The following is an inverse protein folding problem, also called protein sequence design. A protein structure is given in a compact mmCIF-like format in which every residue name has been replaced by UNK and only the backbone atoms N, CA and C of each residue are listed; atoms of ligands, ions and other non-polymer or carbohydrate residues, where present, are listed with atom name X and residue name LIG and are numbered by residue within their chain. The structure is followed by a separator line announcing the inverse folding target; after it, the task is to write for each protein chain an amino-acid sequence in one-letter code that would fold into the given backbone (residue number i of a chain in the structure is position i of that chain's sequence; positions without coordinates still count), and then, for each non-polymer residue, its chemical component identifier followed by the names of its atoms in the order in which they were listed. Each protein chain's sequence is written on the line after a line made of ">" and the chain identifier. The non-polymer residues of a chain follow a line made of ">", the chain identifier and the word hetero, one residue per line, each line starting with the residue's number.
data_IF_692774687011
#
_entry.id   IF_692774687011
#
_cell.length_a   1.000
_cell.length_b   1.000
_cell.length_c   1.000
_cell.angle_alpha   90.00
_cell.angle_beta   90.00
_cell.angle_gamma   90.00
#
_symmetry.space_group_name_H-M   'P 1'
#
loop_
_entity.id
_entity.type
_entity.pdbx_description
1 polymer ?
#
# COMPACT_ATOMS: atom_id res chain seq x y z
N UNK A 1 -40.78 38.06 58.20
CA UNK A 1 -41.83 37.45 58.68
C UNK A 1 -42.25 36.35 57.42
N UNK A 2 -42.14 35.02 57.85
CA UNK A 2 -43.15 34.29 57.27
C UNK A 2 -44.30 34.21 57.36
N UNK A 3 -45.43 33.78 56.87
CA UNK A 3 -45.81 32.53 56.91
C UNK A 3 -46.43 32.06 55.18
N UNK A 4 -46.67 31.00 55.26
CA UNK A 4 -46.89 29.69 55.46
C UNK A 4 -47.48 28.83 54.56
N UNK A 5 -47.95 27.89 55.06
CA UNK A 5 -48.16 26.46 54.16
C UNK A 5 -49.20 26.11 53.84
N UNK A 6 -49.98 25.65 52.35
CA UNK A 6 -51.13 24.83 52.41
C UNK A 6 -50.69 23.93 51.36
N UNK A 7 -51.07 22.61 51.97
CA UNK A 7 -51.30 21.43 51.41
C UNK A 7 -52.95 21.35 50.71
N UNK A 8 -52.63 20.78 49.32
CA UNK A 8 -54.67 20.16 49.37
C UNK A 8 -53.72 18.82 47.63
N UNK A 9 -53.91 17.72 48.45
CA UNK A 9 -54.64 16.41 48.51
C UNK A 9 -55.44 15.97 47.24
N UNK A 10 -54.59 14.67 46.92
CA UNK A 10 -54.81 13.71 46.39
C UNK A 10 -56.53 13.87 45.59
N UNK A 11 -56.16 13.54 44.30
CA UNK A 11 -57.54 11.97 43.62
C UNK A 11 -57.45 12.12 42.04
N UNK A 12 -57.42 11.44 41.21
CA UNK A 12 -58.05 10.91 40.82
C UNK A 12 -57.45 9.93 39.52
N UNK A 13 -57.67 8.41 39.64
CA UNK A 13 -57.33 7.80 38.72
C UNK A 13 -57.87 7.67 37.28
N UNK A 14 -57.00 8.01 36.13
CA UNK A 14 -58.31 7.83 34.81
C UNK A 14 -56.87 6.48 34.23
N UNK A 15 -57.90 5.68 33.84
CA UNK A 15 -56.85 4.30 33.02
C UNK A 15 -56.87 4.83 31.61
N UNK A 16 -55.93 4.69 31.08
CA UNK A 16 -55.59 4.74 29.57
C UNK A 16 -55.10 3.48 29.56
N UNK A 17 -55.88 2.55 28.82
CA UNK A 17 -55.33 1.53 28.10
C UNK A 17 -54.34 1.20 27.72
N UNK A 18 -53.43 0.88 27.79
CA UNK A 18 -51.29 0.34 26.86
C UNK A 18 -52.15 -0.50 25.69
N UNK A 19 -52.14 0.17 24.75
CA UNK A 19 -52.09 -0.48 23.19
C UNK A 19 -50.96 -1.10 23.23
N UNK A 20 -50.37 -2.35 23.21
CA UNK A 20 -49.38 -2.91 22.77
C UNK A 20 -48.57 -2.48 21.37
N UNK A 21 -48.19 -1.96 21.47
CA UNK A 21 -47.23 -1.75 20.09
C UNK A 21 -45.99 -1.87 19.75
N UNK A 22 -45.74 -2.91 19.25
CA UNK A 22 -44.42 -3.45 18.84
C UNK A 22 -43.32 -2.87 18.48
N UNK A 23 -42.47 -2.23 19.42
CA UNK A 23 -41.21 -1.62 19.19
C UNK A 23 -40.49 -2.91 18.31
N UNK A 24 -40.60 -3.01 17.07
CA UNK A 24 -39.54 -3.07 16.66
C UNK A 24 -38.12 -2.26 16.75
N UNK A 25 -37.43 -2.55 17.38
CA UNK A 25 -35.96 -2.37 17.44
C UNK A 25 -35.19 -2.81 16.27
N UNK A 26 -35.37 -2.29 15.44
CA UNK A 26 -34.56 -2.14 14.29
C UNK A 26 -32.97 -1.80 14.61
N UNK A 27 -32.41 -3.39 15.47
CA UNK A 27 -31.13 -3.31 15.81
C UNK A 27 -29.86 -3.09 14.46
N UNK A 28 -30.14 -2.09 14.01
CA UNK A 28 -28.68 -1.37 12.92
C UNK A 28 -27.73 -0.97 14.14
N UNK A 29 -27.19 -1.81 14.51
CA UNK A 29 -25.80 -1.20 15.50
C UNK A 29 -25.34 -1.85 14.42
N UNK A 30 -24.54 -0.56 13.06
CA UNK A 30 -23.34 -0.89 13.04
C UNK A 30 -22.05 -1.00 13.75
N UNK A 31 -21.92 -2.84 13.43
CA UNK A 31 -20.77 -3.14 14.40
C UNK A 31 -19.52 -2.69 13.93
N UNK A 32 -18.98 -1.25 14.41
CA UNK A 32 -17.68 -0.81 13.71
C UNK A 32 -16.49 -1.80 14.00
N UNK A 33 -16.14 -2.22 12.67
CA UNK A 33 -15.34 -3.78 12.94
C UNK A 33 -13.55 -3.08 13.35
N UNK A 34 -12.99 -3.50 14.00
CA UNK A 34 -11.44 -3.21 14.04
C UNK A 34 -10.97 -3.60 12.61
N UNK A 35 -9.92 -2.54 12.25
CA UNK A 35 -9.26 -2.78 11.09
C UNK A 35 -8.96 -4.32 11.06
N UNK A 36 -8.48 -5.02 9.87
CA UNK A 36 -7.44 -6.11 9.83
C UNK A 36 -6.11 -5.99 10.74
N UNK A 37 -5.33 -4.87 10.20
CA UNK A 37 -3.93 -4.65 10.70
C UNK A 37 -4.08 -4.32 11.69
N UNK A 38 -3.47 -4.84 12.98
CA UNK A 38 -2.88 -4.18 14.15
C UNK A 38 -1.39 -4.09 14.37
N UNK A 39 -0.98 -2.75 14.82
CA UNK A 39 1.07 -2.74 14.77
C UNK A 39 1.43 -3.50 15.82
N UNK A 40 1.10 -4.22 16.85
CA UNK A 40 1.47 -5.13 17.68
C UNK A 40 1.06 -7.40 17.58
N UNK A 41 0.55 -6.99 16.78
CA UNK A 41 -0.30 -8.08 16.54
C UNK A 41 -0.59 -8.92 15.59
N UNK A 42 0.24 -10.18 15.31
CA UNK A 42 -0.08 -11.00 14.67
C UNK A 42 -1.74 -11.36 13.60
N UNK A 43 -2.18 -11.09 12.63
CA UNK A 43 -3.49 -11.70 12.45
C UNK A 43 -3.16 -12.39 11.19
N UNK A 44 -4.01 -13.69 11.25
CA UNK A 44 -4.25 -14.44 10.08
C UNK A 44 -5.54 -14.09 8.97
N UNK A 45 -4.89 -14.64 7.52
CA UNK A 45 -5.93 -14.36 6.71
C UNK A 45 -5.78 -15.73 5.82
N UNK A 46 -6.58 -15.86 4.97
CA UNK A 46 -6.15 -17.53 4.55
C UNK A 46 -5.84 -16.96 3.19
N UNK A 47 -5.09 -18.20 2.60
CA UNK A 47 -4.82 -17.70 1.20
C UNK A 47 -5.97 -18.55 0.18
N UNK A 48 -6.34 -17.54 -0.15
CA UNK A 48 -7.46 -17.49 -0.99
C UNK A 48 -7.65 -17.95 -2.61
N UNK A 49 -6.79 -17.39 -3.49
CA UNK A 49 -6.30 -17.72 -4.72
C UNK A 49 -4.84 -17.41 -5.00
N UNK A 50 -4.16 -17.74 -5.91
CA UNK A 50 -3.24 -17.69 -6.01
C UNK A 50 -2.93 -17.33 -8.16
N UNK A 51 -3.04 -16.37 -8.69
CA UNK A 51 -3.29 -16.19 -9.79
C UNK A 51 -1.08 -16.12 -10.63
N UNK A 52 -1.21 -16.80 -11.46
CA UNK A 52 -0.25 -16.69 -12.17
C UNK A 52 -0.26 -15.19 -12.94
N UNK A 53 1.25 -14.18 -12.82
CA UNK A 53 1.13 -13.11 -13.53
C UNK A 53 1.87 -13.36 -15.24
N UNK A 54 3.07 -13.78 -14.76
CA UNK A 54 4.09 -14.51 -15.19
C UNK A 54 4.75 -15.74 -15.10
N UNK A 55 5.81 -15.77 -15.56
CA UNK A 55 6.63 -17.40 -14.98
C UNK A 55 7.04 -17.58 -13.55
N UNK A 56 7.77 -16.51 -13.23
CA UNK A 56 8.30 -15.46 -11.95
C UNK A 56 7.06 -15.10 -10.96
N UNK A 57 6.11 -14.02 -11.39
CA UNK A 57 5.37 -13.38 -10.68
C UNK A 57 3.57 -13.91 -10.74
N UNK A 58 3.47 -13.76 -9.58
CA UNK A 58 1.73 -14.08 -8.66
C UNK A 58 1.16 -12.79 -8.08
N UNK A 59 -0.30 -13.32 -8.26
CA UNK A 59 -0.76 -12.34 -7.23
C UNK A 59 -0.96 -13.62 -6.17
N UNK A 60 -1.02 -12.94 -4.82
CA UNK A 60 -2.01 -13.79 -3.81
C UNK A 60 -2.92 -13.05 -3.65
N UNK A 61 -4.03 -13.61 -3.21
CA UNK A 61 -5.45 -13.10 -2.58
C UNK A 61 -5.64 -13.91 -1.68
N UNK A 62 -5.84 -13.22 -0.66
CA UNK A 62 -5.69 -13.71 1.21
C UNK A 62 -7.04 -13.03 1.32
N UNK A 63 -8.09 -13.92 1.93
CA UNK A 63 -9.37 -13.64 2.46
C UNK A 63 -9.08 -12.97 3.78
N UNK A 64 -9.80 -11.64 4.63
CA UNK A 64 -9.69 -11.64 5.64
C UNK A 64 -10.56 -12.21 6.86
N UNK A 65 -10.65 -11.92 7.79
CA UNK A 65 -11.53 -12.65 8.79
C UNK A 65 -13.04 -12.29 8.82
N UNK A 66 -13.66 -11.45 8.13
CA UNK A 66 -14.92 -10.56 7.94
C UNK A 66 -14.94 -10.38 6.25
N UNK A 67 -16.00 -10.24 5.79
CA UNK A 67 -16.32 -9.71 4.43
C UNK A 67 -16.17 -8.41 4.02
N UNK A 68 -16.71 -7.36 5.10
CA UNK A 68 -16.79 -6.09 5.33
C UNK A 68 -15.56 -5.53 5.99
N UNK A 69 -14.69 -6.22 6.49
CA UNK A 69 -13.69 -5.82 7.11
C UNK A 69 -12.47 -4.97 6.09
N UNK A 70 -11.90 -3.79 6.24
CA UNK A 70 -10.88 -3.30 5.54
C UNK A 70 -9.37 -3.47 5.99
N UNK A 71 -8.73 -3.40 5.62
CA UNK A 71 -7.23 -3.57 5.75
C UNK A 71 -6.85 -2.73 6.69
N UNK A 72 -6.52 -1.45 6.70
CA UNK A 72 -6.50 -0.75 7.73
C UNK A 72 -4.92 0.03 7.54
N UNK A 73 -4.23 -0.27 6.16
CA UNK A 73 -3.33 0.44 6.08
C UNK A 73 -3.32 1.74 5.18
N UNK A 74 -2.40 2.50 6.32
CA UNK A 74 -2.31 3.46 5.48
C UNK A 74 -1.50 3.70 3.76
N UNK A 75 -1.87 4.96 2.98
CA UNK A 75 -0.84 4.62 2.03
C UNK A 75 0.54 5.52 2.25
N UNK A 76 1.04 4.44 1.76
CA UNK A 76 3.11 4.50 1.71
C UNK A 76 3.53 3.83 2.97
N UNK A 77 2.45 3.15 3.51
CA UNK A 77 2.73 1.95 4.45
C UNK A 77 3.27 0.84 3.89
N UNK A 78 3.44 -0.06 4.36
CA UNK A 78 3.31 -1.69 4.58
C UNK A 78 2.65 -2.89 5.59
N UNK A 79 3.43 -4.41 5.42
CA UNK A 79 2.80 -5.11 6.47
C UNK A 79 4.01 -5.79 6.07
N UNK A 80 3.93 -6.85 7.42
CA UNK A 80 4.90 -7.89 7.46
C UNK A 80 4.26 -8.65 7.44
N UNK A 81 4.45 -9.85 6.77
CA UNK A 81 4.22 -11.45 5.81
C UNK A 81 4.87 -12.08 7.06
N UNK A 82 4.19 -13.54 7.48
CA UNK A 82 5.33 -14.42 8.61
C UNK A 82 4.66 -15.68 8.10
N UNK A 83 5.68 -16.63 7.29
CA UNK A 83 5.64 -17.82 7.13
C UNK A 83 6.48 -18.80 7.94
N UNK A 84 6.64 -19.80 8.05
CA UNK A 84 7.09 -20.87 8.68
C UNK A 84 8.01 -21.58 7.58
N UNK A 85 9.07 -22.18 7.55
CA UNK A 85 9.80 -22.67 6.38
C UNK A 85 9.24 -24.01 7.09
N UNK A 86 9.14 -24.73 6.04
CA UNK A 86 8.66 -26.03 5.84
C UNK A 86 9.67 -27.22 6.47
N UNK A 87 10.47 -26.89 6.14
CA UNK A 87 11.71 -27.89 6.65
C UNK A 87 12.70 -27.49 7.85
N UNK A 88 12.88 -25.86 7.80
CA UNK A 88 13.81 -25.68 9.52
C UNK A 88 12.95 -24.83 10.61
N UNK A 89 11.70 -25.19 10.26
CA UNK A 89 10.55 -24.63 11.01
C UNK A 89 10.79 -23.03 11.64
N UNK A 90 11.48 -22.50 11.02
CA UNK A 90 12.25 -21.22 11.54
C UNK A 90 11.22 -20.31 11.42
N UNK A 91 10.72 -19.09 11.35
CA UNK A 91 9.99 -18.07 10.95
C UNK A 91 10.63 -17.15 10.00
N UNK A 92 10.22 -17.12 8.93
CA UNK A 92 10.69 -16.49 7.98
C UNK A 92 9.89 -14.56 7.78
N UNK A 93 10.27 -13.54 7.88
CA UNK A 93 9.33 -12.51 7.67
C UNK A 93 9.74 -11.54 6.59
N UNK A 94 9.09 -11.08 6.07
CA UNK A 94 9.43 -10.28 5.01
C UNK A 94 8.40 -9.17 5.01
N UNK A 95 8.60 -7.72 4.87
CA UNK A 95 7.72 -6.67 4.92
C UNK A 95 7.09 -6.78 2.61
N UNK A 96 5.90 -6.09 3.06
CA UNK A 96 4.88 -6.27 1.33
C UNK A 96 4.39 -5.24 1.33
N UNK A 97 4.10 -4.41 0.51
CA UNK A 97 2.92 -3.72 0.04
C UNK A 97 1.99 -4.42 -0.99
N UNK A 98 0.56 -4.36 -0.46
CA UNK A 98 -0.44 -4.94 -1.15
C UNK A 98 -0.79 -4.30 -2.23
N UNK A 99 -1.21 -4.64 -3.40
CA UNK A 99 -1.53 -3.81 -4.33
C UNK A 99 -2.91 -3.84 -4.64
N UNK A 100 -3.83 -4.54 -3.74
CA UNK A 100 -5.13 -4.21 -3.76
C UNK A 100 -5.82 -2.67 -3.11
N UNK A 101 -6.67 -1.92 -3.19
CA UNK A 101 -7.07 -1.01 -3.09
C UNK A 101 -6.88 -0.90 -1.50
N UNK A 102 -7.13 0.44 -0.81
CA UNK A 102 -6.73 0.65 0.70
C UNK A 102 -8.61 0.82 1.25
N UNK A 103 -9.65 0.47 0.48
CA UNK A 103 -10.86 0.66 0.77
C UNK A 103 -11.45 -0.71 0.58
N UNK A 104 -10.59 -1.14 -0.12
CA UNK A 104 -10.88 -3.02 -0.55
C UNK A 104 -11.60 -3.61 0.71
N UNK A 105 -12.89 -4.46 0.75
CA UNK A 105 -13.30 -5.15 2.05
C UNK A 105 -13.24 -6.62 1.52
N UNK A 106 -13.22 -7.85 2.85
CA UNK A 106 -12.73 -8.91 2.41
C UNK A 106 -11.67 -9.09 2.00
N UNK A 107 -10.53 -8.34 1.51
CA UNK A 107 -9.45 -9.46 1.01
C UNK A 107 -8.42 -8.03 0.73
N UNK A 108 -7.06 -9.02 0.82
CA UNK A 108 -6.06 -8.28 0.31
C UNK A 108 -5.15 -9.15 -0.56
N UNK A 109 -4.72 -7.91 -1.67
CA UNK A 109 -3.70 -8.87 -2.57
C UNK A 109 -2.32 -8.26 -2.65
N UNK A 110 -1.49 -9.60 -2.84
CA UNK A 110 0.23 -9.06 -2.65
C UNK A 110 0.32 -9.59 -3.95
N UNK A 111 1.26 -8.73 -4.80
CA UNK A 111 1.70 -8.83 -6.05
C UNK A 111 3.25 -9.15 -5.81
N UNK A 112 3.91 -10.48 -6.13
CA UNK A 112 5.20 -11.03 -5.71
C UNK A 112 5.44 -12.05 -6.79
N UNK A 113 6.64 -11.34 -6.81
CA UNK A 113 8.10 -12.05 -7.75
C UNK A 113 8.38 -12.71 -7.36
N UNK A 114 8.73 -14.19 -7.23
CA UNK A 114 8.99 -15.38 -6.98
C UNK A 114 10.38 -15.63 -7.34
N UNK A 115 11.54 -15.84 -6.32
CA UNK A 115 12.98 -15.62 -6.67
C UNK A 115 13.28 -17.21 -6.60
N UNK A 116 13.33 -18.03 -7.66
CA UNK A 116 13.69 -19.22 -8.12
C UNK A 116 15.22 -19.30 -7.76
N UNK A 117 15.46 -20.77 -7.37
CA UNK A 117 17.14 -20.91 -7.60
C UNK A 117 17.51 -20.82 -8.96
N UNK A 118 18.86 -20.55 -9.50
CA UNK A 118 19.47 -20.44 -10.23
C UNK A 118 20.67 -20.88 -10.02
N UNK A 119 21.01 -22.41 -10.67
CA UNK A 119 22.35 -23.32 -10.45
C UNK A 119 22.71 -22.95 -8.94
N UNK A 120 23.87 -22.32 -8.99
CA UNK A 120 24.05 -22.34 -7.37
C UNK A 120 23.66 -21.26 -6.28
N UNK A 121 23.11 -20.22 -7.11
CA UNK A 121 22.42 -19.12 -6.30
C UNK A 121 21.11 -19.76 -5.57
N UNK A 122 21.01 -19.50 -4.89
CA UNK A 122 19.95 -19.99 -3.55
C UNK A 122 18.57 -18.60 -3.76
N UNK A 123 17.42 -19.13 -4.29
CA UNK A 123 16.65 -18.39 -4.30
C UNK A 123 16.01 -17.86 -3.05
N UNK A 124 14.95 -16.57 -3.17
CA UNK A 124 14.15 -16.27 -2.13
C UNK A 124 13.34 -17.35 -1.16
N UNK A 125 14.29 -17.37 0.09
CA UNK A 125 13.41 -18.34 1.03
C UNK A 125 11.83 -17.64 1.21
N UNK A 126 11.38 -17.06 1.08
CA UNK A 126 9.66 -16.35 1.69
C UNK A 126 8.51 -16.70 0.32
N UNK A 127 9.41 -16.12 -0.40
CA UNK A 127 8.75 -15.72 -1.92
C UNK A 127 8.57 -17.69 -2.73
N UNK A 128 9.63 -18.68 -2.25
CA UNK A 128 9.36 -19.83 -2.67
C UNK A 128 8.49 -20.60 -1.42
N UNK A 129 8.54 -20.09 -0.44
CA UNK A 129 7.63 -20.75 0.30
C UNK A 129 6.18 -20.13 -0.03
N UNK A 130 5.70 -18.99 -0.17
CA UNK A 130 4.97 -18.54 -0.53
C UNK A 130 4.41 -19.36 -1.54
N UNK A 131 5.11 -19.32 -2.69
CA UNK A 131 4.15 -19.74 -4.42
C UNK A 131 4.32 -21.63 -4.09
N UNK A 132 4.98 -22.22 -2.85
CA UNK A 132 4.49 -23.76 -2.56
C UNK A 132 3.57 -23.81 -1.55
N UNK A 133 2.63 -22.40 -1.08
CA UNK A 133 1.77 -22.69 -0.21
C UNK A 133 0.28 -22.65 -0.51
N UNK A 134 -0.11 -24.04 -0.17
CA UNK A 134 -1.42 -24.15 -0.92
C UNK A 134 -2.66 -23.52 -0.45
N UNK A 135 -3.46 -23.29 -1.62
CA UNK A 135 -4.85 -22.28 -1.40
C UNK A 135 -5.89 -23.05 0.17
N UNK A 136 -5.71 -21.81 0.85
CA UNK A 136 -6.64 -22.63 2.28
C UNK A 136 -5.90 -22.02 3.08
N UNK A 137 -4.81 -22.08 2.98
CA UNK A 137 -3.92 -22.21 3.97
C UNK A 137 -3.53 -20.73 4.77
N UNK A 138 -3.40 -20.80 6.28
CA UNK A 138 -3.55 -19.46 7.02
C UNK A 138 -2.24 -18.66 6.74
N UNK A 139 -1.77 -17.53 7.05
CA UNK A 139 -0.95 -16.54 6.62
C UNK A 139 -0.40 -15.76 7.88
N UNK A 140 0.51 -15.32 8.37
CA UNK A 140 0.55 -14.05 9.42
C UNK A 140 0.89 -12.74 8.93
N UNK A 141 -0.21 -12.14 9.63
CA UNK A 141 -0.07 -9.94 9.02
C UNK A 141 0.60 -9.65 10.01
N UNK A 142 0.88 -8.36 10.38
CA UNK A 142 1.29 -7.46 11.11
C UNK A 142 1.26 -6.32 10.21
N UNK A 143 0.93 -5.25 10.96
CA UNK A 143 1.02 -3.76 10.33
C UNK A 143 -0.18 -2.77 11.20
N UNK A 144 -0.01 -2.02 10.51
CA UNK A 144 0.69 -1.19 9.85
C UNK A 144 2.20 -0.41 10.19
N UNK A 145 3.01 -0.47 9.34
CA UNK A 145 4.77 -0.35 9.35
C UNK A 145 4.75 0.59 8.71
N UNK A 146 5.86 1.88 8.96
CA UNK A 146 6.45 2.78 7.83
C UNK A 146 6.52 4.23 8.31
N UNK A 147 7.17 5.39 7.82
CA UNK A 147 7.61 6.27 7.96
C UNK A 147 7.04 7.27 7.43
N UNK A 148 6.45 6.91 6.43
CA UNK A 148 5.46 7.83 4.91
C UNK A 148 4.06 7.30 5.24
N UNK A 149 3.24 8.01 5.17
CA UNK A 149 1.70 8.19 4.95
C UNK A 149 1.90 9.40 3.91
N UNK A 150 0.91 9.14 3.35
CA UNK A 150 0.22 10.39 2.30
C UNK A 150 -1.23 10.18 2.65
N UNK A 151 -1.24 11.36 2.61
CA UNK A 151 -2.74 11.65 3.24
C UNK A 151 -4.10 12.40 1.77
N UNK A 152 -3.17 12.73 0.84
CA UNK A 152 -3.88 13.64 -0.24
C UNK A 152 -3.52 14.81 -0.38
N UNK A 153 -3.50 15.49 -1.54
CA UNK A 153 -3.42 16.67 -2.11
C UNK A 153 -2.48 17.30 -2.08
N UNK A 154 -0.94 16.49 -1.70
CA UNK A 154 0.03 17.00 -1.18
C UNK A 154 0.99 16.48 0.22
N UNK A 155 -0.66 16.45 1.13
CA UNK A 155 -0.21 16.81 2.60
C UNK A 155 0.07 15.02 2.58
N UNK A 156 1.03 14.48 3.32
CA UNK A 156 2.19 14.00 4.01
C UNK A 156 2.43 13.79 5.54
N UNK A 157 2.62 12.71 5.94
CA UNK A 157 3.61 12.54 7.32
C UNK A 157 4.82 11.77 6.96
N UNK A 158 5.68 12.50 7.72
CA UNK A 158 7.28 11.53 7.54
C UNK A 158 7.37 11.72 8.59
N UNK A 159 8.04 10.10 9.01
CA UNK A 159 8.18 10.29 11.19
C UNK A 159 6.87 10.66 11.88
N UNK A 160 5.65 10.70 11.32
CA UNK A 160 4.57 11.22 12.19
C UNK A 160 4.19 12.84 12.29
N UNK A 161 5.67 13.76 11.71
CA UNK A 161 5.04 14.93 11.21
C UNK A 161 5.31 15.28 10.07
N UNK A 162 4.11 16.40 9.88
CA UNK A 162 3.00 17.16 8.70
C UNK A 162 4.47 17.27 8.03
N UNK A 163 4.02 17.26 6.28
CA UNK A 163 5.20 17.83 5.50
C UNK A 163 3.70 18.16 4.15
N UNK A 164 4.00 18.82 3.49
CA UNK A 164 3.31 19.37 2.49
C UNK A 164 4.26 19.23 1.29
N UNK A 165 4.33 18.79 0.09
CA UNK A 165 4.82 18.61 -1.81
C UNK A 165 3.96 18.88 -2.33
N UNK A 166 4.68 19.28 -3.70
CA UNK A 166 4.01 19.53 -4.56
C UNK A 166 4.31 18.96 -5.53
N UNK A 167 5.45 17.86 -5.73
CA UNK A 167 5.65 16.71 -6.43
C UNK A 167 6.24 15.15 -6.11
N UNK A 168 6.11 14.60 -6.23
CA UNK A 168 6.69 12.62 -6.11
C UNK A 168 8.07 12.85 -7.67
N UNK A 169 9.43 12.34 -7.36
CA UNK A 169 9.61 11.83 -7.83
C UNK A 169 9.84 10.20 -7.27
N UNK A 170 9.45 9.18 -8.48
CA UNK A 170 9.05 8.04 -7.69
C UNK A 170 10.01 7.01 -8.23
N UNK A 171 11.02 6.22 -7.74
CA UNK A 171 12.43 5.78 -8.25
C UNK A 171 12.14 4.60 -7.59
N UNK A 172 11.52 3.49 -8.89
CA UNK A 172 11.62 1.75 -8.48
C UNK A 172 12.16 1.16 -9.14
N UNK A 173 11.91 -0.83 -9.08
CA UNK A 173 12.79 -1.33 -9.64
C UNK A 173 12.23 -2.95 -9.28
N UNK A 174 11.41 -3.72 -10.26
CA UNK A 174 10.86 -4.59 -10.21
C UNK A 174 9.91 -4.70 -8.95
N UNK A 175 9.92 -5.74 -8.00
CA UNK A 175 8.93 -5.89 -7.24
C UNK A 175 9.04 -4.31 -6.36
N UNK A 176 9.68 -3.22 -6.30
CA UNK A 176 10.05 -2.40 -5.79
C UNK A 176 8.84 -1.05 -5.93
N UNK A 177 8.04 -1.54 -7.31
CA UNK A 177 6.96 -0.78 -8.14
C UNK A 177 6.06 -0.81 -6.95
N UNK A 178 5.14 -1.89 -6.03
CA UNK A 178 4.70 -2.42 -5.33
C UNK A 178 4.15 -1.13 -3.78
N UNK A 179 5.31 -0.15 -3.47
CA UNK A 179 5.24 0.89 -2.76
C UNK A 179 4.60 2.12 -3.40
N UNK A 180 5.42 2.01 -4.29
CA UNK A 180 5.34 3.48 -5.61
C UNK A 180 4.37 3.02 -6.47
N UNK A 181 3.36 2.72 -6.67
CA UNK A 181 1.98 2.09 -7.64
C UNK A 181 0.96 2.55 -6.13
N UNK A 182 1.04 2.07 -5.06
CA UNK A 182 0.08 2.60 -4.18
C UNK A 182 -0.01 3.88 -3.91
N UNK A 183 0.94 4.71 -3.50
CA UNK A 183 1.05 5.81 -3.36
C UNK A 183 0.47 6.85 -4.93
N UNK A 184 1.26 6.31 -6.45
CA UNK A 184 0.92 7.05 -7.07
C UNK A 184 -0.60 6.58 -7.27
N UNK A 185 -1.45 5.27 -7.22
CA UNK A 185 -2.70 5.52 -7.67
C UNK A 185 -3.38 6.52 -6.53
N UNK A 186 -3.34 6.18 -5.36
CA UNK A 186 -3.76 7.06 -4.76
C UNK A 186 -3.75 8.57 -5.09
N UNK A 187 -2.78 9.06 -5.68
CA UNK A 187 -2.38 10.71 -6.37
C UNK A 187 -3.32 10.95 -7.78
N UNK A 188 -3.19 9.65 -8.50
CA UNK A 188 -3.71 10.14 -9.84
C UNK A 188 -5.27 9.61 -9.70
N UNK A 189 -6.01 8.57 -8.47
CA UNK A 189 -7.31 8.71 -8.70
C UNK A 189 -8.09 9.82 -8.32
N UNK A 190 -7.50 10.70 -7.10
CA UNK A 190 -7.75 11.87 -6.71
C UNK A 190 -8.16 12.98 -7.81
N UNK A 191 -9.05 13.65 -8.60
CA UNK A 191 -9.83 13.95 -9.26
C UNK A 191 -9.15 15.81 -8.26
N UNK A 192 -9.18 15.80 -7.45
CA UNK A 192 -8.76 17.19 -6.93
C UNK A 192 -7.60 17.45 -6.42
N UNK A 193 -6.74 16.05 -6.08
CA UNK A 193 -4.49 15.92 -5.92
C UNK A 193 -4.42 16.78 -7.18
N UNK A 194 -3.62 17.50 -6.89
CA UNK A 194 -2.90 18.20 -7.90
C UNK A 194 -1.27 18.38 -8.07
N UNK A 195 -0.83 17.24 -7.04
CA UNK A 195 0.53 16.29 -6.80
C UNK A 195 0.93 15.55 -8.31
N UNK A 196 1.84 16.31 -8.56
CA UNK A 196 2.77 15.84 -9.71
C UNK A 196 3.64 14.62 -9.52
N UNK A 197 3.75 13.24 -10.16
CA UNK A 197 4.02 12.59 -10.23
C UNK A 197 5.31 12.72 -11.63
N UNK A 198 6.73 11.85 -11.23
CA UNK A 198 7.35 11.12 -11.93
C UNK A 198 7.62 10.11 -11.86
N UNK A 199 7.50 8.75 -12.51
CA UNK A 199 7.77 7.18 -12.07
C UNK A 199 9.00 6.86 -12.95
N UNK A 200 9.86 6.65 -12.53
CA UNK A 200 11.10 5.83 -12.95
C UNK A 200 10.90 4.56 -12.44
N UNK A 201 10.41 3.07 -13.68
CA UNK A 201 10.48 1.92 -13.44
C UNK A 201 11.51 1.45 -14.09
N UNK A 202 13.11 0.74 -13.20
CA UNK A 202 14.08 -0.07 -13.78
C UNK A 202 13.16 -1.31 -13.84
N UNK A 203 13.17 -1.95 -15.01
CA UNK A 203 13.25 -3.01 -15.29
C UNK A 203 14.43 -4.28 -16.17
N UNK A 204 14.43 -5.63 -16.18
CA UNK A 204 15.30 -5.98 -17.38
C UNK A 204 14.85 -6.27 -18.26
N UNK A 205 13.11 -6.98 -18.77
CA UNK A 205 12.59 -7.03 -19.76
C UNK A 205 11.77 -6.64 -19.75
N UNK A 206 10.70 -6.22 -20.76
CA UNK A 206 9.24 -6.20 -21.04
C UNK A 206 8.57 -6.51 -20.35
N UNK A 207 8.64 -7.85 -20.09
CA UNK A 207 7.73 -8.57 -18.83
C UNK A 207 8.06 -8.69 -17.76
N UNK A 208 9.36 -8.30 -17.34
CA UNK A 208 9.25 -7.51 -15.97
C UNK A 208 9.02 -6.55 -15.59
N UNK A 209 8.29 -5.35 -16.13
CA UNK A 209 7.08 -4.14 -15.83
C UNK A 209 5.61 -4.75 -15.27
N UNK A 210 5.87 -5.02 -13.81
CA UNK A 210 4.92 -4.89 -13.13
C UNK A 210 3.93 -3.94 -13.12
N UNK A 211 2.80 -4.30 -12.89
CA UNK A 211 1.24 -3.19 -12.83
C UNK A 211 1.48 -2.37 -14.20
N UNK A 212 2.09 -3.17 -15.38
CA UNK A 212 1.96 -1.89 -16.56
C UNK A 212 0.55 -1.11 -16.60
N UNK A 213 -0.02 -1.91 -17.09
CA UNK A 213 -1.58 -1.87 -17.47
C UNK A 213 -2.28 -0.90 -17.03
N UNK A 214 -1.99 -1.32 -15.45
CA UNK A 214 -2.79 -0.20 -14.38
C UNK A 214 -2.13 1.15 -14.33
N UNK A 215 -0.69 1.25 -14.52
CA UNK A 215 0.11 1.98 -14.67
C UNK A 215 -0.15 2.87 -15.40
N UNK A 216 -0.14 2.24 -16.86
CA UNK A 216 -0.65 3.46 -18.04
C UNK A 216 -1.71 3.68 -18.13
N UNK A 217 -3.01 3.07 -17.58
CA UNK A 217 -4.65 3.25 -17.74
C UNK A 217 -4.43 4.43 -16.58
N UNK A 218 -3.62 4.69 -15.37
CA UNK A 218 -3.89 5.95 -14.54
C UNK A 218 -3.25 6.89 -15.04
N UNK A 219 -2.44 6.97 -16.02
CA UNK A 219 -1.70 7.98 -16.03
C UNK A 219 -2.21 8.48 -17.85
N UNK A 220 -2.92 7.49 -18.38
CA UNK A 220 -3.50 8.39 -19.82
C UNK A 220 -5.06 9.13 -19.43
N UNK A 221 -5.43 9.12 -18.12
CA UNK A 221 -6.35 9.84 -17.73
C UNK A 221 -5.37 11.12 -17.08
N UNK A 222 -4.48 11.26 -16.74
CA UNK A 222 -3.80 12.13 -15.44
C UNK A 222 -2.47 13.10 -16.65
N UNK A 223 -2.38 13.02 -17.73
CA UNK A 223 -1.12 13.80 -18.37
C UNK A 223 -0.76 14.96 -18.29
N UNK A 224 -1.50 15.88 -17.56
CA UNK A 224 -0.90 16.85 -17.26
C UNK A 224 -0.34 16.72 -15.53
N UNK A 225 -0.25 15.50 -15.21
CA UNK A 225 0.24 15.71 -13.52
C UNK A 225 1.26 14.65 -13.20
N UNK A 226 1.11 13.48 -14.68
CA UNK A 226 2.21 12.53 -14.36
C UNK A 226 2.77 12.09 -15.50
N UNK A 227 3.91 11.48 -15.50
CA UNK A 227 5.21 10.93 -16.44
C UNK A 227 5.29 9.63 -15.56
N UNK A 228 4.94 8.40 -16.89
CA UNK A 228 6.12 7.86 -16.68
C UNK A 228 6.72 6.87 -17.41
N UNK A 229 8.24 6.64 -17.10
CA UNK A 229 9.28 6.19 -17.33
C UNK A 229 10.21 5.15 -16.89
N UNK A 230 9.32 4.16 -18.26
CA UNK A 230 10.34 2.84 -18.40
C UNK A 230 11.62 3.10 -18.73
N UNK A 231 12.74 2.18 -17.89
CA UNK A 231 13.74 1.51 -18.30
C UNK A 231 14.69 0.26 -18.40
N UNK A 232 15.29 -0.30 -19.26
CA UNK A 232 15.36 -1.69 -19.47
C UNK A 232 16.71 -1.79 -19.85
N UNK A 233 16.96 -3.13 -19.07
CA UNK A 233 18.56 -3.29 -19.45
C UNK A 233 18.42 -4.34 -19.69
N UNK A 234 18.18 -5.04 -20.40
CA UNK A 234 17.60 -6.24 -21.75
C UNK A 234 16.52 -5.59 -22.46
N UNK A 235 16.36 -4.51 -23.13
CA UNK A 235 15.19 -4.61 -24.07
C UNK A 235 15.39 -5.12 -25.32
N UNK A 236 15.06 -5.47 -25.75
CA UNK A 236 14.49 -6.19 -27.21
C UNK A 236 14.82 -4.85 -28.08
N UNK A 237 14.96 -5.20 -29.67
CA UNK A 237 15.08 -4.36 -30.51
C UNK A 237 13.64 -3.53 -30.91
N UNK A 238 12.48 -3.66 -30.67
CA UNK A 238 11.50 -3.48 -30.58
C UNK A 238 10.82 -2.45 -29.39
N UNK A 239 11.77 -2.91 -28.48
CA UNK A 239 11.99 -1.89 -27.47
C UNK A 239 12.17 0.15 -26.99
N UNK A 240 11.25 0.85 -27.82
CA UNK A 240 10.99 2.28 -27.84
C UNK A 240 11.26 3.19 -26.83
N UNK A 241 11.16 2.76 -25.46
CA UNK A 241 11.23 3.27 -24.31
C UNK A 241 12.91 3.26 -24.08
N UNK A 242 13.26 4.26 -22.80
CA UNK A 242 14.23 4.67 -22.28
C UNK A 242 14.94 3.07 -22.14
N UNK A 243 16.96 2.88 -22.29
CA UNK A 243 17.43 1.63 -22.00
C UNK A 243 18.62 2.12 -20.80
N UNK A 244 19.12 0.90 -20.23
CA UNK A 244 19.85 1.22 -19.28
C UNK A 244 19.08 1.31 -18.02
N UNK A 245 20.10 1.68 -16.58
CA UNK A 245 19.34 1.68 -15.24
C UNK A 245 18.66 2.72 -15.38
N UNK A 246 18.18 3.09 -14.52
CA UNK A 246 17.67 4.35 -13.82
C UNK A 246 18.41 4.99 -13.01
N UNK A 247 19.22 6.32 -13.50
CA UNK A 247 20.34 7.00 -13.00
C UNK A 247 20.03 8.27 -12.12
N UNK A 248 20.74 9.02 -12.13
CA UNK A 248 20.77 10.78 -11.41
C UNK A 248 20.62 11.11 -12.45
N UNK A 249 21.38 11.45 -13.63
CA UNK A 249 21.64 12.21 -14.91
C UNK A 249 19.63 12.03 -15.47
N UNK A 250 19.11 10.56 -15.63
CA UNK A 250 17.73 10.82 -15.69
C UNK A 250 16.93 11.24 -15.08
N UNK A 251 17.43 10.83 -14.01
CA UNK A 251 16.47 11.88 -12.68
C UNK A 251 16.27 13.59 -12.98
N UNK A 252 17.34 13.57 -12.69
CA UNK A 252 17.89 15.21 -13.45
C UNK A 252 16.95 15.84 -14.70
N UNK A 253 17.27 15.42 -15.77
CA UNK A 253 16.77 15.19 -16.72
C UNK A 253 15.02 15.39 -16.43
N UNK A 254 14.24 14.88 -15.73
CA UNK A 254 13.41 15.15 -15.57
C UNK A 254 12.42 15.31 -14.42
N UNK A 255 12.88 15.92 -13.46
CA UNK A 255 12.20 16.38 -12.41
C UNK A 255 13.34 17.39 -11.55
N UNK A 256 12.27 18.72 -11.77
CA UNK A 256 13.49 19.65 -10.96
C UNK A 256 13.87 19.49 -9.81
N UNK A 257 14.84 19.80 -9.64
CA UNK A 257 15.51 19.85 -7.80
C UNK A 257 14.46 20.97 -6.98
N UNK A 258 13.78 20.64 -6.32
CA UNK A 258 13.10 22.20 -5.31
C UNK A 258 12.63 21.39 -4.08
N UNK A 259 12.37 22.67 -3.47
CA UNK A 259 12.23 22.15 -1.79
C UNK A 259 11.29 21.35 -1.38
N UNK A 260 9.85 21.14 -2.36
CA UNK A 260 8.37 20.99 -2.38
C UNK A 260 8.01 19.02 -3.49
N UNK A 261 9.67 19.02 -3.97
CA UNK A 261 9.73 17.52 -4.41
C UNK A 261 10.48 17.05 -3.19
N UNK A 262 9.70 15.39 -2.77
CA UNK A 262 9.72 14.54 -2.27
C UNK A 262 10.16 13.29 -3.23
N UNK A 263 11.52 12.68 -2.67
CA UNK A 263 11.87 11.42 -3.81
C UNK A 263 11.59 9.81 -3.01
N UNK A 264 10.78 9.16 -4.15
CA UNK A 264 10.17 7.93 -2.93
C UNK A 264 10.96 6.87 -4.17
N UNK A 265 11.56 6.33 -2.86
CA UNK A 265 12.64 4.98 -3.77
C UNK A 265 12.79 3.46 -3.19
N UNK A 266 12.48 2.36 -3.88
CA UNK A 266 12.53 1.13 -3.62
C UNK A 266 12.63 0.32 -4.65
N UNK A 267 13.56 -0.57 -3.96
CA UNK A 267 13.89 -1.85 -5.09
C UNK A 267 15.38 -2.15 -4.47
N UNK A 268 15.70 -3.09 -5.80
CA UNK A 268 17.28 -3.93 -5.05
C UNK A 268 18.32 -2.86 -4.27
N UNK A 269 19.08 -3.27 -3.25
CA UNK A 269 19.52 -2.21 -2.48
C UNK A 269 20.49 -1.67 -3.49
N UNK A 270 21.33 -2.12 -4.60
CA UNK A 270 21.96 -2.09 -5.67
C UNK A 270 21.67 -0.54 -6.22
N UNK A 271 20.47 -0.64 -6.42
CA UNK A 271 19.65 0.70 -7.21
C UNK A 271 19.05 1.45 -6.26
N UNK A 272 19.01 1.36 -4.37
CA UNK A 272 18.84 2.35 -3.72
C UNK A 272 20.52 3.03 -3.37
N UNK A 273 21.78 2.63 -3.28
CA UNK A 273 22.58 2.63 -2.78
C UNK A 273 22.95 3.78 -4.52
N UNK A 274 22.71 3.51 -5.30
CA UNK A 274 23.84 4.00 -6.53
C UNK A 274 22.84 5.29 -6.93
N UNK A 275 21.06 5.53 -6.57
CA UNK A 275 20.45 6.70 -6.64
C UNK A 275 20.75 7.51 -5.15
N UNK A 276 20.87 7.02 -4.24
CA UNK A 276 21.31 7.77 -3.03
C UNK A 276 22.36 8.68 -3.18
N UNK A 277 23.60 8.19 -3.66
CA UNK A 277 24.64 8.57 -4.05
C UNK A 277 24.60 9.87 -4.76
N UNK A 278 23.93 9.48 -6.46
CA UNK A 278 23.98 10.52 -7.51
C UNK A 278 22.91 11.27 -7.27
N UNK A 279 21.99 11.42 -6.41
CA UNK A 279 20.80 12.52 -5.64
C UNK A 279 21.77 13.37 -4.88
N UNK A 280 22.18 12.77 -4.07
CA UNK A 280 23.17 13.24 -2.46
C UNK A 280 24.20 14.56 -3.60
N UNK A 281 25.10 13.99 -4.43
CA UNK A 281 25.93 14.29 -5.25
C UNK A 281 25.33 16.00 -6.27
N UNK A 282 23.96 15.65 -6.59
CA UNK A 282 23.25 16.52 -7.41
C UNK A 282 22.58 17.75 -6.73
N UNK A 283 22.59 17.94 -5.38
CA UNK A 283 22.44 18.39 -4.32
C UNK A 283 21.05 18.07 -3.52
N UNK A 284 20.35 17.31 -3.66
CA UNK A 284 19.25 16.71 -3.23
C UNK A 284 19.63 16.14 -1.17
N UNK A 285 18.84 17.44 -0.39
CA UNK A 285 18.63 16.59 0.57
C UNK A 285 18.28 15.08 0.92
N UNK A 286 18.82 14.83 2.10
CA UNK A 286 18.76 13.81 2.44
C UNK A 286 17.69 12.89 3.04
N UNK A 287 16.92 14.69 3.76
CA UNK A 287 15.85 14.57 4.21
C UNK A 287 14.12 14.91 2.58
N UNK A 288 14.66 14.75 1.40
CA UNK A 288 14.09 14.42 0.57
C UNK A 288 13.63 13.25 0.29
N UNK A 289 14.96 12.21 0.48
CA UNK A 289 14.85 11.03 -0.06
C UNK A 289 14.36 9.73 0.74
N UNK A 290 13.18 9.44 0.34
CA UNK A 290 12.43 8.14 1.37
C UNK A 290 12.81 7.03 0.69
N UNK A 291 13.28 5.95 1.72
CA UNK A 291 13.22 4.53 1.29
C UNK A 291 12.44 3.92 1.79
N UNK A 292 11.50 3.07 1.46
CA UNK A 292 10.85 1.93 1.43
C UNK A 292 11.36 0.60 1.68
#
# INVERSE_FOLDING_TARGET
>A
MMPGYHLGTLDEASKLVLSEGEVQQSADSSICRPTFLQPRVWTKAVLFEKKTVSWDTRIFTYKLEHEDQILGLPIGQHLMVRLRDPVTREAIIRSYTPVSEAGKKGYLELLIKVYFDTGEVKGGKMTKAMDALPVGHSVDFKGPIGKFEYLGKGDCLINGSPKHVQSFAMICGGSGITPIYQVFRAVMQDKEDRTKCVVFDGNRLVEDILCKEELDALALGNEGRCKLLYTLTKGTEDWTGLRGRVSGELVKEHCAKDNDTLVLICGPGTLEKSIHVALLDQGWRDEQLLFF
#
